data_IF_215239934218
#
_entry.id   IF_215239934218
#
_cell.length_a   1.000
_cell.length_b   1.000
_cell.length_c   1.000
_cell.angle_alpha   90.00
_cell.angle_beta   90.00
_cell.angle_gamma   90.00
#
_symmetry.space_group_name_H-M   'P 1'
#
loop_
_entity.id
_entity.type
_entity.pdbx_description
1 polymer ?
#
# COMPACT_ATOMS: atom_id res chain seq x y z
N UNK A 1 -6.63 30.02 21.79
CA UNK A 1 -5.60 30.36 20.89
C UNK A 1 -5.00 31.70 21.01
N UNK A 2 -4.21 32.45 21.37
CA UNK A 2 -3.71 33.69 22.28
C UNK A 2 -3.75 34.44 21.07
N UNK A 3 -2.79 33.43 19.73
CA UNK A 3 -2.61 34.44 18.37
C UNK A 3 -3.85 34.82 17.55
N UNK A 4 -4.49 33.63 17.27
CA UNK A 4 -5.56 33.52 16.65
C UNK A 4 -6.85 34.34 17.45
N UNK A 5 -7.11 34.76 18.23
CA UNK A 5 -8.07 34.85 18.97
C UNK A 5 -7.96 36.32 20.22
N UNK A 6 -6.89 36.81 20.21
CA UNK A 6 -5.80 37.52 21.37
C UNK A 6 -6.51 37.42 23.04
N UNK A 7 -6.47 35.51 22.80
CA UNK A 7 -6.94 35.10 24.29
C UNK A 7 -8.05 34.94 24.50
N UNK A 8 -9.20 35.67 23.83
CA UNK A 8 -10.83 35.80 23.63
C UNK A 8 -11.18 34.23 23.09
N UNK A 9 -12.54 33.76 24.33
CA UNK A 9 -13.41 32.83 23.67
C UNK A 9 -13.83 32.66 22.52
N UNK A 10 -13.59 32.20 21.51
CA UNK A 10 -14.22 31.72 20.10
C UNK A 10 -14.80 30.35 19.85
N UNK A 11 -15.51 30.40 19.36
CA UNK A 11 -16.45 29.14 18.82
C UNK A 11 -16.21 29.12 17.00
N UNK A 12 -15.49 28.04 17.01
CA UNK A 12 -15.96 28.00 15.84
C UNK A 12 -17.24 26.71 15.24
N UNK A 13 -17.64 27.10 14.48
CA UNK A 13 -19.17 25.61 14.39
C UNK A 13 -19.11 24.27 13.17
N UNK A 14 -17.96 24.79 12.67
CA UNK A 14 -17.87 23.94 11.23
C UNK A 14 -16.61 23.62 11.24
N UNK A 15 -15.66 22.58 11.66
CA UNK A 15 -14.31 22.74 11.90
C UNK A 15 -13.94 21.00 11.83
N UNK A 16 -13.18 21.07 10.53
CA UNK A 16 -13.01 19.80 9.83
C UNK A 16 -11.65 19.22 10.38
N UNK A 17 -12.18 18.07 11.64
CA UNK A 17 -10.60 17.52 12.66
C UNK A 17 -9.99 16.84 10.94
N UNK A 18 -9.09 17.07 10.70
CA UNK A 18 -7.98 16.43 9.94
C UNK A 18 -6.68 15.70 10.55
N UNK A 19 -7.43 14.31 10.73
CA UNK A 19 -6.34 12.82 11.64
C UNK A 19 -5.26 12.66 10.36
N UNK A 20 -3.88 12.97 10.48
CA UNK A 20 -2.93 12.21 9.54
C UNK A 20 -1.74 11.32 10.43
N UNK A 21 -1.22 10.53 10.00
CA UNK A 21 0.05 10.11 10.14
C UNK A 21 1.36 11.29 10.15
N UNK A 22 2.29 11.32 11.04
CA UNK A 22 3.34 12.21 11.17
C UNK A 22 4.79 10.78 11.57
N UNK A 23 5.61 11.34 10.94
CA UNK A 23 6.97 10.71 11.39
C UNK A 23 7.03 8.93 10.86
N UNK A 24 6.38 9.04 9.80
CA UNK A 24 6.62 7.24 8.90
C UNK A 24 5.38 6.89 9.88
N UNK A 25 4.15 7.52 10.77
CA UNK A 25 3.32 6.62 11.17
C UNK A 25 3.63 6.33 12.71
N UNK A 26 4.75 7.06 13.38
CA UNK A 26 4.75 6.98 14.52
C UNK A 26 3.97 7.73 15.97
N UNK A 27 3.33 8.52 15.07
CA UNK A 27 2.69 10.26 15.72
C UNK A 27 1.06 10.29 14.85
N UNK A 28 0.03 10.07 15.49
CA UNK A 28 -1.39 10.84 14.99
C UNK A 28 -1.32 12.09 15.38
N UNK A 29 -1.53 13.01 14.47
CA UNK A 29 -2.05 14.24 14.56
C UNK A 29 -2.88 14.64 14.09
N UNK A 30 -4.03 15.22 14.62
CA UNK A 30 -5.52 16.56 14.32
C UNK A 30 -4.52 17.80 14.33
N UNK A 31 -5.14 18.04 12.74
CA UNK A 31 -4.79 19.38 12.16
C UNK A 31 -6.40 19.98 11.97
N UNK A 32 -6.46 21.29 12.37
CA UNK A 32 -7.40 22.38 12.85
C UNK A 32 -6.88 23.55 11.29
N UNK A 33 -7.63 22.97 10.24
CA UNK A 33 -7.67 24.70 9.71
C UNK A 33 -8.45 26.28 10.04
N UNK A 34 -8.21 26.85 11.09
CA UNK A 34 -8.99 27.41 12.00
C UNK A 34 -8.76 29.41 11.50
N UNK A 35 -9.82 29.93 11.41
CA UNK A 35 -9.99 31.15 10.93
C UNK A 35 -9.02 32.32 11.95
N UNK A 36 -8.23 33.13 11.42
CA UNK A 36 -7.74 34.26 12.08
C UNK A 36 -8.49 35.43 12.85
N UNK A 37 -9.40 35.33 14.20
CA UNK A 37 -10.07 36.29 14.73
C UNK A 37 -9.62 37.49 14.89
N UNK A 38 -8.06 37.31 15.60
CA UNK A 38 -7.76 38.31 15.94
C UNK A 38 -7.89 39.98 14.98
N UNK A 39 -8.68 40.74 15.57
CA UNK A 39 -9.03 41.83 14.65
C UNK A 39 -7.37 42.64 13.99
N UNK A 40 -6.65 42.39 14.90
CA UNK A 40 -5.52 43.42 14.20
C UNK A 40 -4.93 42.04 12.83
N UNK A 41 -4.93 40.78 12.64
CA UNK A 41 -4.79 40.22 11.59
C UNK A 41 -5.61 39.20 11.46
N UNK A 42 -6.90 39.67 11.16
CA UNK A 42 -8.59 39.30 10.74
C UNK A 42 -7.95 38.26 9.50
N UNK A 43 -8.52 36.76 9.35
CA UNK A 43 -7.75 36.03 8.04
C UNK A 43 -8.76 34.63 7.87
N UNK A 44 -9.18 34.69 6.83
CA UNK A 44 -10.70 33.63 6.19
C UNK A 44 -9.42 32.42 5.52
N UNK A 45 -9.57 31.24 6.24
CA UNK A 45 -8.85 30.37 5.56
C UNK A 45 -9.49 29.03 4.95
N UNK A 46 -10.63 29.60 4.42
CA UNK A 46 -11.83 28.71 3.80
C UNK A 46 -11.66 28.54 2.35
N UNK A 47 -11.77 27.27 1.13
CA UNK A 47 -12.30 26.37 2.13
C UNK A 47 -11.32 25.49 3.06
N UNK A 48 -11.29 24.93 4.15
CA UNK A 48 -10.97 23.67 4.56
C UNK A 48 -10.83 22.68 3.68
N UNK A 49 -9.29 22.70 3.53
CA UNK A 49 -9.03 21.45 2.53
C UNK A 49 -8.14 20.52 3.08
N UNK A 50 -8.08 19.37 2.34
CA UNK A 50 -6.77 18.23 2.66
C UNK A 50 -6.78 17.37 1.68
N UNK A 51 -5.63 16.81 1.52
CA UNK A 51 -5.98 15.34 0.54
C UNK A 51 -5.78 14.00 1.52
N UNK A 52 -6.42 13.03 1.05
CA UNK A 52 -6.68 11.78 1.60
C UNK A 52 -5.83 10.70 1.28
N UNK A 53 -4.76 10.20 2.04
CA UNK A 53 -4.57 8.63 1.53
C UNK A 53 -5.40 7.52 1.09
N UNK A 54 -4.98 7.20 -0.30
CA UNK A 54 -6.52 5.99 -1.04
C UNK A 54 -6.24 4.79 -0.63
N UNK A 55 -7.65 4.31 -0.48
CA UNK A 55 -8.05 3.47 0.37
C UNK A 55 -8.68 3.31 2.18
N UNK A 56 -8.69 4.56 2.69
CA UNK A 56 -8.33 4.72 4.01
C UNK A 56 -9.76 4.80 4.45
N UNK A 57 -10.86 5.13 3.33
CA UNK A 57 -12.40 5.32 3.31
C UNK A 57 -12.99 4.23 2.36
N UNK A 58 -14.22 3.13 2.83
CA UNK A 58 -14.92 2.59 2.26
C UNK A 58 -15.43 3.66 1.22
N UNK A 59 -15.63 3.08 -0.03
CA UNK A 59 -16.61 3.66 -1.10
C UNK A 59 -18.14 3.29 -0.79
N UNK A 60 -18.84 4.24 -0.68
CA UNK A 60 -20.41 3.91 -0.15
C UNK A 60 -21.07 3.03 -1.27
N UNK A 61 -21.43 2.27 -0.69
CA UNK A 61 -22.60 1.42 -2.08
C UNK A 61 -23.56 2.07 -2.76
N UNK A 62 -23.28 2.15 -4.22
CA UNK A 62 -23.98 2.45 -4.98
C UNK A 62 -25.99 2.40 -4.56
N UNK A 63 -26.14 3.42 -4.85
CA UNK A 63 -27.84 4.16 -4.31
C UNK A 63 -28.52 4.39 -5.68
N UNK A 64 -28.98 3.59 -6.43
CA UNK A 64 -29.83 4.31 -7.83
C UNK A 64 -31.10 5.76 -7.33
N UNK A 65 -31.25 5.59 -6.30
CA UNK A 65 -32.35 6.64 -5.58
C UNK A 65 -32.30 8.06 -5.47
N UNK A 66 -30.52 8.06 -5.01
CA UNK A 66 -29.84 9.68 -4.66
C UNK A 66 -30.34 10.81 -6.28
N UNK A 67 -30.58 11.36 -5.79
CA UNK A 67 -30.40 12.59 -7.32
C UNK A 67 -29.68 13.48 -6.51
N UNK A 68 -29.53 14.55 -7.34
CA UNK A 68 -28.08 15.37 -7.07
C UNK A 68 -28.30 16.69 -8.37
N UNK A 69 -27.80 17.63 -8.12
CA UNK A 69 -27.32 19.23 -8.92
C UNK A 69 -26.18 18.86 -9.88
N UNK A 70 -26.90 18.63 -11.47
CA UNK A 70 -25.27 18.92 -11.90
C UNK A 70 -25.49 20.26 -12.11
N UNK A 71 -23.94 20.69 -12.01
CA UNK A 71 -23.39 22.53 -12.48
C UNK A 71 -22.42 21.83 -13.55
N UNK A 72 -23.30 22.56 -14.69
CA UNK A 72 -21.79 22.78 -15.80
C UNK A 72 -20.94 23.89 -15.45
N UNK A 73 -19.84 23.98 -15.49
CA UNK A 73 -18.66 24.54 -15.26
C UNK A 73 -17.33 24.71 -16.25
N UNK A 74 -17.33 25.53 -16.95
CA UNK A 74 -16.21 26.09 -18.05
C UNK A 74 -15.36 26.79 -17.49
N UNK A 75 -14.35 26.86 -16.88
CA UNK A 75 -13.20 27.60 -16.69
C UNK A 75 -13.06 28.56 -17.68
N UNK A 76 -12.59 29.55 -17.46
CA UNK A 76 -11.91 30.57 -18.27
C UNK A 76 -10.17 30.52 -17.93
N UNK A 77 -9.44 30.20 -19.19
CA UNK A 77 -7.68 29.82 -18.68
C UNK A 77 -7.34 31.46 -19.09
N UNK A 78 -6.49 31.86 -18.03
CA UNK A 78 -5.65 32.85 -18.90
C UNK A 78 -4.11 32.29 -19.68
N UNK A 79 -3.86 32.85 -20.35
CA UNK A 79 -2.53 32.39 -21.19
C UNK A 79 -1.47 32.37 -20.14
N UNK A 80 -1.46 32.86 -19.19
CA UNK A 80 -0.40 32.86 -18.51
C UNK A 80 -0.58 31.96 -17.13
N UNK A 81 -1.57 30.98 -17.07
CA UNK A 81 -1.99 29.58 -16.74
C UNK A 81 -0.98 28.49 -17.38
N UNK A 82 -0.80 28.47 -18.45
CA UNK A 82 0.16 27.69 -19.44
C UNK A 82 1.66 27.75 -19.10
N UNK A 83 1.86 28.06 -18.38
CA UNK A 83 3.63 28.42 -17.80
C UNK A 83 4.12 26.84 -18.03
N UNK A 84 3.51 25.75 -18.15
CA UNK A 84 3.83 24.69 -18.40
C UNK A 84 3.43 23.96 -19.57
N UNK A 85 4.90 23.72 -20.48
CA UNK A 85 4.08 22.95 -21.82
C UNK A 85 5.09 21.29 -21.47
N UNK A 86 3.79 20.00 -21.92
CA UNK A 86 4.30 18.65 -21.39
C UNK A 86 5.01 18.55 -23.14
N UNK A 87 6.07 18.77 -23.29
CA UNK A 87 6.74 18.77 -24.74
C UNK A 87 6.71 16.64 -25.13
N UNK A 88 7.02 16.17 -24.15
CA UNK A 88 6.31 14.37 -24.34
C UNK A 88 5.51 13.72 -23.53
N UNK A 89 4.73 12.73 -22.96
CA UNK A 89 4.35 11.94 -22.40
C UNK A 89 4.68 10.58 -22.85
N UNK A 90 5.03 10.26 -22.05
CA UNK A 90 5.92 8.47 -22.09
C UNK A 90 4.84 7.73 -20.74
N UNK A 91 3.92 6.68 -21.11
CA UNK A 91 3.25 5.88 -20.51
C UNK A 91 4.09 4.66 -19.75
N UNK A 92 5.51 4.75 -18.84
CA UNK A 92 6.09 3.44 -18.41
C UNK A 92 5.19 2.98 -17.77
N UNK A 93 4.30 1.95 -18.54
CA UNK A 93 3.99 0.75 -18.00
C UNK A 93 4.84 -0.07 -16.83
N UNK A 94 5.29 0.29 -15.42
CA UNK A 94 5.79 -0.90 -15.01
C UNK A 94 4.87 -2.11 -15.26
N UNK A 95 5.97 -3.20 -15.23
CA UNK A 95 5.89 -4.84 -15.90
C UNK A 95 4.70 -5.29 -14.53
N UNK A 96 5.05 -4.73 -13.63
CA UNK A 96 4.31 -4.87 -12.15
C UNK A 96 3.61 -3.89 -11.93
N UNK A 97 2.07 -4.38 -12.18
CA UNK A 97 1.30 -4.15 -11.12
C UNK A 97 0.52 -4.28 -9.91
N UNK A 98 0.47 -3.51 -9.14
CA UNK A 98 0.60 -4.34 -7.35
C UNK A 98 -1.39 -3.76 -7.13
N UNK A 99 -1.88 -2.31 -7.94
CA UNK A 99 -2.80 -1.61 -7.68
C UNK A 99 -4.27 -2.25 -7.68
N UNK A 100 -4.16 -3.13 -8.72
CA UNK A 100 -4.96 -4.21 -9.54
C UNK A 100 -5.47 -5.60 -8.56
N UNK A 101 -4.32 -6.17 -7.82
CA UNK A 101 -4.53 -6.90 -7.60
C UNK A 101 -4.68 -7.17 -5.84
N UNK A 102 -5.61 -8.08 -5.39
CA UNK A 102 -6.09 -7.90 -3.89
C UNK A 102 -5.10 -8.71 -2.83
N UNK A 103 -4.25 -9.75 -3.68
CA UNK A 103 -3.48 -9.93 -2.68
C UNK A 103 -2.16 -9.93 -3.23
N UNK A 104 -1.07 -9.84 -2.63
CA UNK A 104 0.46 -9.88 -2.92
C UNK A 104 1.32 -10.44 -2.42
N UNK A 105 2.17 -11.35 -2.81
CA UNK A 105 2.99 -12.41 -2.32
C UNK A 105 4.08 -11.69 -2.46
N UNK A 106 5.00 -11.33 -1.28
CA UNK A 106 6.61 -10.85 -1.37
C UNK A 106 7.41 -11.75 -0.48
N UNK A 107 8.53 -12.29 -1.73
CA UNK A 107 9.53 -13.06 -0.36
C UNK A 107 11.33 -12.27 -0.48
N UNK A 108 11.12 -12.70 -0.06
CA UNK A 108 12.91 -12.18 0.81
C UNK A 108 13.91 -13.15 0.56
N UNK A 109 15.10 -12.77 1.13
CA UNK A 109 16.09 -13.63 1.28
C UNK A 109 16.05 -15.31 1.67
N UNK A 110 15.20 -15.53 2.60
CA UNK A 110 14.79 -16.90 3.11
C UNK A 110 14.75 -17.90 1.47
N UNK A 111 14.82 -17.44 0.56
CA UNK A 111 14.61 -18.66 -0.58
C UNK A 111 15.78 -19.08 -1.00
N UNK A 112 17.07 -18.78 -0.06
CA UNK A 112 18.54 -19.07 -0.46
C UNK A 112 19.17 -20.62 -0.31
N UNK A 113 18.09 -21.43 0.34
CA UNK A 113 18.40 -22.93 0.24
C UNK A 113 18.57 -23.65 -1.14
N UNK A 114 17.04 -23.28 -2.00
CA UNK A 114 17.07 -23.35 -3.63
C UNK A 114 16.56 -22.59 -4.15
N UNK A 115 16.56 -21.81 -4.44
CA UNK A 115 16.13 -19.83 -4.90
C UNK A 115 14.69 -20.68 -6.25
N UNK A 116 15.54 -21.35 -7.09
CA UNK A 116 14.91 -21.38 -8.51
C UNK A 116 13.89 -22.28 -8.13
N UNK A 117 13.70 -23.08 -7.64
CA UNK A 117 12.55 -24.03 -7.14
C UNK A 117 11.61 -23.50 -5.88
N UNK A 118 12.32 -22.55 -4.85
CA UNK A 118 11.49 -22.15 -4.07
C UNK A 118 10.78 -20.51 -4.70
N UNK A 119 11.31 -19.80 -6.00
CA UNK A 119 10.84 -18.93 -6.54
C UNK A 119 9.44 -19.73 -7.12
N UNK A 120 9.69 -21.03 -8.05
CA UNK A 120 9.02 -22.03 -8.85
C UNK A 120 7.43 -21.86 -7.77
N UNK A 121 7.40 -22.41 -6.65
CA UNK A 121 6.50 -22.62 -5.55
C UNK A 121 5.94 -21.35 -5.31
N UNK A 122 6.46 -20.50 -5.02
CA UNK A 122 5.89 -18.44 -5.01
C UNK A 122 5.10 -18.30 -6.30
N UNK A 123 5.12 -18.77 -7.03
CA UNK A 123 4.98 -18.36 -8.58
C UNK A 123 3.75 -18.92 -8.44
N UNK A 124 3.73 -20.64 -8.38
CA UNK A 124 2.62 -21.16 -8.61
C UNK A 124 1.35 -20.53 -7.30
N UNK A 125 1.79 -20.48 -6.02
CA UNK A 125 0.84 -19.73 -4.88
C UNK A 125 0.07 -18.62 -5.22
N UNK A 126 1.38 -17.55 -5.81
CA UNK A 126 0.66 -16.67 -6.62
C UNK A 126 -0.36 -16.80 -7.79
N UNK A 127 -0.13 -17.89 -8.74
CA UNK A 127 -1.29 -17.99 -9.60
C UNK A 127 -2.60 -18.48 -9.00
N UNK A 128 -2.76 -19.26 -7.69
CA UNK A 128 -3.15 -19.97 -6.87
C UNK A 128 -3.83 -18.67 -6.30
N UNK A 129 -3.78 -17.44 -5.68
CA UNK A 129 -4.12 -16.61 -5.26
C UNK A 129 -4.66 -15.67 -6.02
N UNK A 130 -4.53 -15.11 -7.34
CA UNK A 130 -4.29 -14.71 -8.69
C UNK A 130 -3.60 -13.10 -7.55
N UNK A 131 -2.58 -13.23 -7.19
CA UNK A 131 -1.57 -12.60 -6.53
C UNK A 131 -0.66 -11.74 -7.17
N UNK A 132 -0.13 -10.64 -7.07
CA UNK A 132 1.12 -10.11 -7.69
C UNK A 132 2.27 -10.23 -6.71
N UNK A 133 3.60 -10.56 -7.01
CA UNK A 133 4.97 -11.28 -6.74
C UNK A 133 5.90 -9.60 -6.36
N UNK A 134 5.68 -9.11 -5.12
CA UNK A 134 6.70 -8.88 -5.00
C UNK A 134 8.42 -9.17 -4.01
N UNK A 135 9.40 -8.33 -3.97
CA UNK A 135 10.25 -8.55 -3.26
C UNK A 135 11.28 -8.24 -2.21
N UNK A 136 12.09 -8.48 -1.05
CA UNK A 136 12.45 -7.16 -0.26
C UNK A 136 14.03 -6.76 -1.35
N UNK A 137 14.14 -5.42 -0.46
CA UNK A 137 15.29 -4.52 -1.21
C UNK A 137 16.44 -5.59 -1.62
N UNK A 138 16.89 -6.55 -0.33
CA UNK A 138 18.32 -7.35 -0.81
C UNK A 138 17.96 -8.50 -1.87
N UNK A 139 16.88 -8.58 -2.07
CA UNK A 139 17.01 -9.49 -3.52
C UNK A 139 17.07 -9.05 -4.57
N UNK A 140 16.97 -7.69 -4.79
CA UNK A 140 17.06 -6.71 -6.20
C UNK A 140 18.29 -6.55 -6.38
N UNK A 141 19.10 -5.84 -5.63
CA UNK A 141 20.09 -5.58 -5.17
C UNK A 141 21.41 -6.47 -4.95
N UNK A 142 21.42 -7.45 -4.79
CA UNK A 142 22.03 -9.23 -4.70
C UNK A 142 21.45 -10.16 -4.95
N UNK A 143 20.99 -10.72 -5.87
CA UNK A 143 20.28 -11.70 -6.77
C UNK A 143 20.95 -12.89 -6.53
N UNK A 144 20.19 -13.74 -6.25
CA UNK A 144 20.83 -15.18 -6.23
C UNK A 144 21.12 -15.56 -7.77
N UNK A 145 22.07 -16.84 -8.11
CA UNK A 145 22.42 -17.02 -9.07
C UNK A 145 21.06 -18.11 -9.54
N UNK A 146 20.40 -17.57 -10.50
CA UNK A 146 19.44 -18.50 -10.99
C UNK A 146 19.33 -18.47 -12.60
N UNK A 147 18.74 -19.02 -13.36
CA UNK A 147 18.27 -19.06 -14.57
C UNK A 147 18.29 -17.13 -15.14
N UNK A 148 18.39 -16.61 -16.42
CA UNK A 148 18.25 -14.96 -16.33
C UNK A 148 17.08 -15.07 -16.80
N UNK A 149 16.36 -15.69 -17.36
CA UNK A 149 14.55 -15.01 -17.40
C UNK A 149 14.00 -15.34 -16.20
N UNK A 150 14.44 -15.99 -14.99
CA UNK A 150 13.97 -16.19 -13.40
C UNK A 150 14.30 -14.88 -12.50
N UNK A 151 15.51 -14.49 -13.15
CA UNK A 151 16.21 -13.22 -12.10
C UNK A 151 15.58 -11.99 -12.63
N UNK A 152 15.87 -11.53 -13.75
CA UNK A 152 15.07 -10.67 -14.51
C UNK A 152 13.71 -10.17 -14.50
N UNK A 153 13.11 -11.71 -14.32
CA UNK A 153 11.45 -11.44 -14.00
C UNK A 153 11.52 -11.03 -12.55
N UNK A 154 11.45 -11.56 -11.94
CA UNK A 154 11.07 -11.45 -10.25
C UNK A 154 11.95 -10.56 -9.42
N UNK A 155 13.56 -10.49 -9.58
CA UNK A 155 14.52 -9.90 -8.94
C UNK A 155 14.92 -8.72 -9.33
N UNK A 156 13.80 -8.23 -9.71
CA UNK A 156 14.14 -6.36 -10.39
C UNK A 156 13.74 -5.79 -9.48
N UNK A 157 14.20 -4.55 -9.69
CA UNK A 157 14.08 -3.16 -8.91
C UNK A 157 12.37 -2.69 -9.00
N UNK A 158 11.38 -3.09 -10.07
CA UNK A 158 10.40 -3.09 -10.48
C UNK A 158 9.52 -3.47 -9.07
N UNK A 159 10.09 -4.36 -8.46
CA UNK A 159 9.45 -5.45 -7.79
C UNK A 159 9.27 -5.18 -6.30
N UNK A 160 10.38 -4.12 -6.15
CA UNK A 160 10.77 -3.93 -4.83
C UNK A 160 9.46 -3.61 -4.03
N UNK A 161 9.18 -3.83 -2.25
CA UNK A 161 8.49 -3.35 -1.70
C UNK A 161 8.93 -3.06 -0.79
N UNK A 162 8.89 -1.51 0.01
CA UNK A 162 9.29 -1.00 0.89
C UNK A 162 9.82 0.77 0.52
N UNK A 163 10.47 1.26 1.29
CA UNK A 163 10.98 2.59 1.42
C UNK A 163 11.35 3.14 0.01
N UNK A 164 12.38 2.37 -0.66
CA UNK A 164 12.97 2.12 -1.74
C UNK A 164 12.73 1.72 -3.05
N UNK A 165 11.24 1.13 -2.62
CA UNK A 165 10.27 0.40 -4.04
C UNK A 165 9.19 1.17 -3.61
N UNK A 166 8.12 0.27 -4.40
CA UNK A 166 6.49 0.53 -4.22
C UNK A 166 6.07 0.28 -2.90
N UNK A 167 5.18 1.13 -2.35
CA UNK A 167 4.12 1.12 -0.96
C UNK A 167 2.72 0.32 -1.69
N UNK A 168 2.04 -0.85 -1.07
CA UNK A 168 1.08 -1.74 -1.32
C UNK A 168 0.04 -1.44 -0.10
N UNK A 169 -1.13 -1.66 -0.41
CA UNK A 169 -2.02 -1.98 0.36
C UNK A 169 -3.38 -2.99 -0.06
N UNK A 170 -2.65 -4.42 -0.30
CA UNK A 170 -3.57 -5.62 -0.73
C UNK A 170 -4.80 -5.77 0.26
N UNK A 171 -5.16 -6.50 -0.05
CA UNK A 171 -6.36 -7.11 1.07
C UNK A 171 -5.66 -8.06 1.75
N UNK A 172 -4.90 -8.81 1.11
CA UNK A 172 -3.74 -9.89 1.86
C UNK A 172 -2.43 -9.73 1.51
N UNK A 173 -2.06 -10.24 2.13
CA UNK A 173 -0.33 -10.04 2.00
C UNK A 173 0.55 -10.64 2.79
N UNK A 174 1.22 -11.49 2.28
CA UNK A 174 1.90 -12.86 2.56
C UNK A 174 3.32 -12.60 2.28
N UNK A 175 4.18 -12.92 3.08
CA UNK A 175 5.26 -12.86 3.48
C UNK A 175 6.13 -13.67 3.42
N UNK A 176 7.04 -14.18 2.60
CA UNK A 176 7.94 -15.18 2.52
C UNK A 176 9.54 -14.66 2.65
N UNK A 177 10.11 -15.87 3.29
CA UNK A 177 11.66 -15.55 3.86
C UNK A 177 11.50 -14.14 4.08
N UNK A 178 11.46 -13.38 4.18
CA UNK A 178 11.54 -11.84 4.49
C UNK A 178 11.74 -11.95 6.36
N UNK A 179 12.50 -10.83 6.16
CA UNK A 179 13.26 -10.65 7.75
C UNK A 179 12.11 -9.58 8.70
N UNK A 180 11.45 -8.66 7.82
CA UNK A 180 10.77 -7.82 8.52
C UNK A 180 11.48 -6.60 8.80
N UNK A 181 12.59 -6.19 8.04
CA UNK A 181 13.34 -5.06 8.24
C UNK A 181 12.39 -3.70 8.01
N UNK A 182 12.50 -3.06 8.84
CA UNK A 182 11.59 -1.33 8.96
C UNK A 182 11.23 -0.78 7.82
N UNK A 183 11.84 -0.76 7.26
CA UNK A 183 12.20 -0.15 5.47
C UNK A 183 11.28 -1.23 4.32
N UNK A 184 11.21 -2.47 4.22
CA UNK A 184 10.48 -3.27 3.79
C UNK A 184 8.56 -3.39 4.35
N UNK A 185 8.76 -3.00 5.83
CA UNK A 185 7.18 -3.16 6.32
C UNK A 185 6.79 -2.16 6.20
N UNK A 186 7.52 -0.62 6.01
CA UNK A 186 7.44 0.75 5.71
C UNK A 186 6.37 0.64 4.34
N UNK A 187 7.21 -0.56 3.41
CA UNK A 187 6.17 -0.73 2.00
C UNK A 187 4.45 -1.61 2.33
N UNK A 188 4.50 -2.01 3.51
CA UNK A 188 3.13 -2.90 3.18
C UNK A 188 2.36 -2.80 4.97
N UNK A 189 2.84 -1.81 5.78
CA UNK A 189 1.83 -1.93 6.66
C UNK A 189 0.45 -1.49 6.66
N UNK A 190 0.12 -0.96 5.32
CA UNK A 190 -1.53 -0.84 5.06
C UNK A 190 -2.24 -1.48 4.74
N UNK A 191 -1.46 -2.72 4.41
CA UNK A 191 -1.89 -4.27 4.27
C UNK A 191 -3.04 -4.45 4.90
N UNK A 192 -4.38 -4.85 4.52
CA UNK A 192 -5.33 -5.08 5.34
C UNK A 192 -4.99 -6.35 6.69
N UNK A 193 -4.66 -7.35 5.43
CA UNK A 193 -4.29 -8.71 6.53
C UNK A 193 -3.09 -9.19 6.38
N UNK A 194 -2.25 -9.82 7.61
CA UNK A 194 -0.78 -10.05 6.88
C UNK A 194 -0.35 -11.48 7.22
N UNK A 195 0.68 -12.54 6.12
CA UNK A 195 0.49 -13.64 6.98
C UNK A 195 1.83 -13.86 6.69
N UNK A 196 2.42 -14.18 7.42
CA UNK A 196 4.41 -14.41 7.45
C UNK A 196 4.52 -15.97 7.76
N UNK A 197 5.34 -16.76 6.62
CA UNK A 197 6.01 -17.68 6.80
C UNK A 197 7.36 -17.74 6.53
N UNK A 198 8.12 -18.18 7.94
CA UNK A 198 9.61 -17.95 8.27
C UNK A 198 9.97 -18.97 8.61
N UNK A 199 11.33 -19.46 8.69
CA UNK A 199 11.63 -20.90 9.46
C UNK A 199 11.83 -20.19 11.35
N UNK A 200 12.70 -18.75 10.80
CA UNK A 200 12.81 -18.31 12.24
C UNK A 200 11.99 -17.69 13.08
N UNK A 201 11.80 -18.16 13.90
CA UNK A 201 11.03 -17.70 15.31
C UNK A 201 11.23 -16.44 15.67
N UNK A 202 11.86 -16.28 15.65
CA UNK A 202 12.37 -14.62 16.15
C UNK A 202 12.41 -13.54 15.40
N UNK A 203 12.02 -13.75 14.29
CA UNK A 203 12.45 -13.24 12.88
C UNK A 203 11.31 -11.87 13.23
N UNK A 204 12.05 -10.49 13.16
CA UNK A 204 11.20 -9.21 13.14
C UNK A 204 9.48 -9.10 12.36
N UNK A 205 9.63 -9.72 11.19
CA UNK A 205 8.34 -9.59 10.09
C UNK A 205 7.43 -10.66 11.32
N UNK A 206 7.30 -11.21 12.38
CA UNK A 206 6.16 -11.86 13.43
C UNK A 206 5.64 -10.49 14.01
N UNK A 207 6.57 -9.49 14.50
CA UNK A 207 5.62 -8.58 15.21
C UNK A 207 4.42 -7.82 14.29
N UNK A 208 4.92 -7.74 13.23
CA UNK A 208 4.17 -7.23 11.77
C UNK A 208 3.17 -7.78 10.82
N UNK A 209 2.81 -9.23 11.44
CA UNK A 209 1.93 -9.82 10.84
C UNK A 209 0.91 -10.20 11.52
N UNK A 210 -0.64 -10.68 11.06
CA UNK A 210 -1.41 -11.40 11.59
C UNK A 210 -1.43 -13.03 11.89
N UNK A 211 -1.03 -13.53 11.48
CA UNK A 211 -0.78 -14.87 11.12
C UNK A 211 0.77 -15.17 11.00
N UNK A 212 1.45 -15.91 12.17
CA UNK A 212 2.92 -16.34 11.68
C UNK A 212 3.03 -17.83 11.45
N UNK A 213 3.37 -18.35 10.33
CA UNK A 213 3.82 -19.85 10.13
C UNK A 213 4.90 -19.96 10.20
N UNK A 214 5.73 -20.56 11.25
CA UNK A 214 6.84 -21.12 11.91
C UNK A 214 7.49 -22.58 11.01
N UNK A 215 7.95 -22.31 9.59
CA UNK A 215 8.48 -23.39 8.43
C UNK A 215 9.40 -23.26 7.99
N UNK A 216 9.90 -23.70 6.65
CA UNK A 216 10.41 -23.38 6.31
C UNK A 216 9.22 -23.34 4.87
N UNK A 217 9.78 -22.71 3.59
CA UNK A 217 8.95 -22.88 2.62
C UNK A 217 8.62 -23.98 1.79
N UNK A 218 9.43 -24.65 1.64
CA UNK A 218 9.44 -25.83 0.69
C UNK A 218 8.43 -27.07 1.55
N UNK A 219 8.43 -26.88 2.61
CA UNK A 219 6.81 -27.59 3.64
C UNK A 219 6.13 -26.65 3.64
N UNK A 220 5.92 -25.51 3.78
CA UNK A 220 4.59 -24.75 4.32
C UNK A 220 3.92 -24.63 2.86
N UNK A 221 4.25 -24.23 1.39
CA UNK A 221 3.97 -23.75 0.13
C UNK A 221 3.42 -24.83 -0.73
N UNK A 222 3.36 -25.83 -0.51
CA UNK A 222 3.19 -27.37 -1.14
C UNK A 222 1.70 -28.03 -0.77
N UNK A 223 1.98 -27.49 0.56
CA UNK A 223 0.38 -27.63 1.63
C UNK A 223 -0.58 -27.10 1.50
N UNK A 224 -0.08 -25.56 1.65
CA UNK A 224 -1.34 -24.44 0.89
C UNK A 224 -1.95 -24.46 0.18
N UNK A 225 -0.93 -24.43 -1.17
CA UNK A 225 -1.37 -24.47 -2.77
C UNK A 225 -2.00 -25.82 -2.94
N UNK A 226 -1.93 -27.07 -2.20
CA UNK A 226 -2.94 -28.18 -2.43
C UNK A 226 -4.49 -27.93 -2.12
N UNK A 227 -4.29 -27.30 -0.79
CA UNK A 227 -5.31 -26.95 0.18
C UNK A 227 -6.14 -25.95 -0.52
N UNK A 228 -5.75 -24.82 -0.85
CA UNK A 228 -5.85 -23.72 -1.97
C UNK A 228 -7.37 -24.13 -2.96
N UNK A 229 -6.21 -25.10 -3.70
CA UNK A 229 -6.64 -26.02 -5.03
C UNK A 229 -7.89 -26.77 -4.52
N UNK A 230 -7.86 -27.19 -3.64
CA UNK A 230 -9.23 -28.20 -3.62
C UNK A 230 -10.18 -27.40 -2.47
N UNK A 231 -9.63 -26.11 -1.90
CA UNK A 231 -11.17 -24.77 -1.53
C UNK A 231 -11.62 -24.34 -2.58
N UNK A 232 -10.47 -23.91 -3.25
CA UNK A 232 -11.34 -23.37 -5.15
C UNK A 232 -12.50 -24.57 -5.55
N UNK A 233 -12.31 -25.81 -5.80
CA UNK A 233 -12.96 -26.97 -6.40
C UNK A 233 -14.34 -26.87 -5.47
N UNK A 234 -14.79 -27.13 -3.79
CA UNK A 234 -15.53 -26.71 -3.44
C UNK A 234 -16.45 -25.42 -3.92
N UNK A 235 -15.46 -24.14 -3.49
CA UNK A 235 -16.52 -22.93 -3.87
C UNK A 235 -17.01 -22.97 -5.35
N UNK A 236 -16.41 -23.46 -6.59
CA UNK A 236 -17.16 -23.51 -7.58
C UNK A 236 -18.04 -24.70 -7.76
N UNK A 237 -18.11 -25.77 -7.22
CA UNK A 237 -19.25 -26.67 -6.80
C UNK A 237 -20.64 -26.15 -6.20
N UNK A 238 -20.37 -25.13 -5.33
CA UNK A 238 -21.49 -23.82 -4.99
C UNK A 238 -22.04 -23.10 -5.11
N UNK A 239 -21.34 -22.40 -6.21
CA UNK A 239 -21.80 -21.41 -7.21
C UNK A 239 -22.71 -22.26 -8.07
#
# INVERSE_FOLDING_TARGET
HEHKTKGQLARYEKTLEMYRPDFSGFLWTTILCLDNRNPTIQREYHPQACSIIPGVFSPLQRDPTRTGIIVDFSPELDPADKSVKVLNRQVTKSPVDFDSHKAVISFGRGIKDSPEDNIKLIVELANELNAEIGVSLPISKRPYSVREPVSSLYMNSDRVIGTSGRKVAPAVYVAIGVSGAMQHIAGMKESGFVIAINADANSPIKDECDIFIRGRMEDVLPVLIEELKKQKQVMEVHK
#
